data_IF_615475872973
#
_entry.id   IF_615475872973
#
_cell.length_a   1.000
_cell.length_b   1.000
_cell.length_c   1.000
_cell.angle_alpha   90.00
_cell.angle_beta   90.00
_cell.angle_gamma   90.00
#
_symmetry.space_group_name_H-M   'P 1'
#
loop_
_entity.id
_entity.type
_entity.pdbx_description
1 polymer ?
#
# COMPACT_ATOMS: atom_id res chain seq x y z
N UNK A 1 12.89 12.07 -15.37
CA UNK A 1 12.56 10.61 -15.13
C UNK A 1 11.64 10.22 -16.83
N UNK A 2 11.97 9.73 -17.65
CA UNK A 2 10.68 9.19 -18.46
C UNK A 2 9.25 8.93 -18.01
N UNK A 3 8.28 8.98 -18.70
CA UNK A 3 6.90 8.91 -18.14
C UNK A 3 7.12 7.41 -18.45
N UNK A 4 6.64 6.66 -17.36
CA UNK A 4 6.28 4.93 -16.85
C UNK A 4 5.31 4.92 -17.43
N UNK A 5 4.64 3.69 -18.08
CA UNK A 5 3.03 3.03 -18.48
C UNK A 5 2.60 2.20 -17.81
N UNK A 6 1.95 2.58 -16.73
CA UNK A 6 1.47 1.81 -15.68
C UNK A 6 0.77 0.24 -16.72
N UNK A 7 0.08 0.47 -17.98
CA UNK A 7 -0.77 -0.60 -18.14
C UNK A 7 0.58 -1.68 -18.55
N UNK A 8 1.99 -1.26 -18.77
CA UNK A 8 3.06 -2.63 -19.07
C UNK A 8 3.59 -2.66 -17.89
N UNK A 9 3.48 -2.32 -16.53
CA UNK A 9 3.77 -2.92 -15.42
C UNK A 9 3.06 -4.30 -15.34
N UNK A 10 3.78 -5.38 -14.25
CA UNK A 10 2.90 -6.45 -14.30
C UNK A 10 2.20 -6.26 -12.62
N UNK A 11 0.93 -6.59 -12.75
CA UNK A 11 0.66 -6.72 -11.94
C UNK A 11 0.83 -8.13 -10.98
N UNK A 12 0.90 -8.21 -9.88
CA UNK A 12 1.03 -9.13 -8.80
C UNK A 12 0.02 -9.38 -7.64
N UNK A 13 -0.50 -10.12 -7.92
CA UNK A 13 -2.22 -10.55 -6.69
C UNK A 13 -1.12 -11.22 -5.48
N UNK A 14 -1.65 -11.14 -4.53
CA UNK A 14 -1.30 -12.01 -3.44
C UNK A 14 -0.12 -11.53 -2.17
N UNK A 15 0.43 -12.07 -1.39
CA UNK A 15 1.47 -12.20 -0.20
C UNK A 15 2.53 -12.55 -0.36
N UNK A 16 3.21 -12.97 0.70
CA UNK A 16 4.71 -13.76 1.02
C UNK A 16 4.39 -13.86 2.00
N UNK A 17 3.90 -13.64 3.00
CA UNK A 17 3.23 -14.44 4.13
C UNK A 17 2.76 -15.99 4.35
N UNK A 18 3.31 -16.52 5.24
CA UNK A 18 2.93 -17.57 5.29
C UNK A 18 1.22 -18.19 5.76
N UNK A 19 0.74 -19.22 5.61
CA UNK A 19 -0.16 -19.28 6.34
C UNK A 19 -0.46 -19.36 7.91
N UNK A 20 -1.43 -18.89 8.68
CA UNK A 20 -2.56 -18.10 8.51
C UNK A 20 -2.59 -16.59 8.35
N UNK A 21 -1.17 -16.41 8.06
CA UNK A 21 -1.41 -14.63 7.96
C UNK A 21 -1.60 -13.92 6.44
N UNK A 22 -1.37 -14.83 5.42
CA UNK A 22 -1.59 -14.73 4.46
C UNK A 22 -3.02 -14.22 4.15
N UNK A 23 -3.85 -15.11 4.50
CA UNK A 23 -5.24 -15.00 4.52
C UNK A 23 -5.91 -13.62 4.04
N UNK A 24 -5.70 -12.43 5.07
CA UNK A 24 -6.11 -11.51 4.84
C UNK A 24 -5.14 -10.65 3.78
N UNK A 25 -4.55 -10.50 3.22
CA UNK A 25 -3.25 -10.24 2.42
C UNK A 25 -3.68 -10.69 0.88
N UNK A 26 -4.37 -11.91 0.97
CA UNK A 26 -4.13 -12.77 -0.44
C UNK A 26 -4.52 -12.25 -1.53
N UNK A 27 -5.61 -11.15 -1.57
CA UNK A 27 -6.54 -10.34 -2.87
C UNK A 27 -5.46 -9.31 -3.20
N UNK A 28 -4.54 -8.68 -2.62
CA UNK A 28 -4.16 -7.48 -2.48
C UNK A 28 -3.61 -7.72 -4.20
N UNK A 29 -3.43 -6.34 -4.71
CA UNK A 29 -3.05 -6.44 -5.88
C UNK A 29 -1.78 -5.73 -5.74
N UNK A 30 -0.83 -5.42 -6.77
CA UNK A 30 0.56 -4.52 -6.52
C UNK A 30 1.22 -4.47 -7.47
N UNK A 31 1.71 -3.36 -8.40
CA UNK A 31 1.99 -2.81 -9.63
C UNK A 31 3.87 -2.31 -8.99
N UNK A 32 4.81 -2.54 -9.46
CA UNK A 32 6.34 -1.61 -8.93
C UNK A 32 6.74 -0.96 -9.43
N UNK A 33 5.81 0.31 -9.16
CA UNK A 33 6.18 1.37 -10.75
C UNK A 33 7.57 2.22 -10.31
N UNK A 34 8.17 2.09 -8.92
CA UNK A 34 9.50 2.40 -8.92
C UNK A 34 10.58 1.59 -9.54
N UNK A 35 10.36 -0.16 -9.90
CA UNK A 35 11.53 -0.73 -10.67
C UNK A 35 11.28 -0.20 -11.98
N UNK A 36 9.69 -0.22 -12.57
CA UNK A 36 9.53 -0.05 -14.17
C UNK A 36 10.36 1.66 -14.38
N UNK A 37 10.26 2.43 -13.49
CA UNK A 37 11.17 3.94 -14.00
C UNK A 37 12.39 3.33 -13.15
N UNK A 38 13.54 2.75 -13.26
CA UNK A 38 14.36 2.42 -12.72
C UNK A 38 15.20 2.62 -11.30
N UNK A 39 14.00 3.16 -10.59
CA UNK A 39 14.29 3.56 -9.16
C UNK A 39 15.12 2.66 -8.38
N UNK A 40 16.09 2.80 -7.55
CA UNK A 40 17.44 2.12 -6.57
C UNK A 40 16.65 2.14 -5.17
N UNK A 41 16.40 3.98 -4.67
CA UNK A 41 16.77 4.02 -3.43
C UNK A 41 15.39 4.12 -2.77
N UNK A 42 14.63 4.13 -3.47
CA UNK A 42 13.14 3.91 -2.43
C UNK A 42 11.82 2.94 -3.43
N UNK A 43 11.18 2.31 -2.75
CA UNK A 43 10.35 1.84 -3.50
C UNK A 43 8.90 2.50 -3.97
N UNK A 44 7.99 2.30 -4.77
CA UNK A 44 6.94 2.72 -5.09
C UNK A 44 6.15 2.03 -5.67
N UNK A 45 4.92 1.77 -5.16
CA UNK A 45 3.50 1.08 -4.93
C UNK A 45 2.59 1.04 -5.81
N UNK A 46 1.97 0.82 -6.84
CA UNK A 46 0.42 1.01 -7.44
C UNK A 46 -0.16 -0.35 -6.58
N UNK A 47 -1.01 0.24 -5.45
CA UNK A 47 -1.97 -1.20 -4.43
C UNK A 47 -3.46 -0.80 -5.03
N UNK A 48 -3.77 -1.99 -5.16
CA UNK A 48 -5.25 -2.14 -5.22
C UNK A 48 -5.65 -3.01 -3.89
N UNK A 49 -6.80 -3.04 -3.51
CA UNK A 49 -6.99 -3.74 -2.16
C UNK A 49 -8.93 -4.34 -2.63
N UNK A 50 -8.67 -5.03 -2.88
CA UNK A 50 -10.39 -5.50 -2.51
C UNK A 50 -11.23 -5.22 -1.39
N UNK A 51 -12.21 -5.49 -1.45
CA UNK A 51 -12.93 -4.95 0.08
C UNK A 51 -12.71 -6.14 1.22
N UNK A 52 -12.53 -5.62 2.04
CA UNK A 52 -12.21 -6.89 3.10
C UNK A 52 -11.00 -7.47 3.09
N UNK A 53 -9.82 -7.23 2.24
CA UNK A 53 -8.73 -6.90 2.08
C UNK A 53 -7.18 -5.94 3.00
N UNK A 54 -6.56 -6.60 3.68
CA UNK A 54 -5.61 -5.74 4.28
C UNK A 54 -4.21 -5.58 3.02
N UNK A 55 -3.86 -4.46 2.85
CA UNK A 55 -2.54 -3.97 2.80
C UNK A 55 -1.38 -4.59 3.17
N UNK A 56 -1.26 -5.28 4.34
CA UNK A 56 -0.08 -5.83 5.21
C UNK A 56 -0.86 -6.71 6.20
N UNK A 57 0.25 -7.27 6.71
CA UNK A 57 0.22 -7.51 8.08
C UNK A 57 0.67 -6.37 9.14
N UNK A 58 0.14 -5.90 10.79
CA UNK A 58 0.38 -4.99 10.94
C UNK A 58 1.83 -4.80 11.81
N UNK A 59 2.54 -4.07 10.99
CA UNK A 59 4.44 -3.65 11.49
C UNK A 59 4.56 -2.58 11.63
N UNK A 60 5.73 -2.16 11.60
CA UNK A 60 6.11 -1.07 11.84
C UNK A 60 8.10 -1.41 10.98
N UNK A 61 8.66 -0.53 10.41
CA UNK A 61 9.63 -0.50 9.91
C UNK A 61 10.48 0.09 10.92
N UNK A 62 12.15 -0.55 11.63
CA UNK A 62 13.11 0.16 11.90
C UNK A 62 13.90 1.23 11.14
N UNK A 63 14.17 1.02 9.47
CA UNK A 63 15.20 1.55 9.42
C UNK A 63 14.85 2.44 7.70
N UNK A 64 13.15 1.81 7.59
CA UNK A 64 12.92 2.51 6.43
C UNK A 64 11.56 3.53 6.79
N UNK A 65 11.68 4.35 5.84
CA UNK A 65 10.58 5.32 6.08
C UNK A 65 9.55 4.79 5.07
N UNK A 66 7.88 4.94 5.86
CA UNK A 66 6.72 4.32 4.91
C UNK A 66 6.10 5.61 4.73
N UNK A 67 5.52 6.18 3.71
CA UNK A 67 4.50 7.01 3.05
C UNK A 67 3.39 6.28 2.07
N UNK A 68 1.88 6.30 2.69
CA UNK A 68 0.97 5.97 2.06
C UNK A 68 -0.10 7.27 1.18
N UNK A 69 -0.20 7.10 0.00
CA UNK A 69 -1.61 8.11 -0.85
C UNK A 69 -2.80 7.22 -1.19
N UNK A 70 -3.59 7.86 -1.18
CA UNK A 70 -5.16 7.32 -1.24
C UNK A 70 -5.15 7.68 -2.38
N UNK A 71 -5.59 7.15 -3.78
CA UNK A 71 -5.54 7.30 -4.85
C UNK A 71 -7.31 7.48 -5.40
N UNK A 72 -8.22 6.58 -4.53
CA UNK A 72 -9.37 6.55 -4.70
C UNK A 72 -10.06 5.37 -4.29
N UNK A 73 -11.71 6.25 -3.25
CA UNK A 73 -11.77 5.32 -2.29
C UNK A 73 -11.86 6.00 -1.25
N UNK A 74 -12.01 4.61 0.14
CA UNK A 74 -11.65 5.04 1.34
C UNK A 74 -11.18 3.74 2.27
N UNK A 75 -9.99 4.07 2.88
CA UNK A 75 -9.33 2.28 3.25
C UNK A 75 -9.11 3.18 4.81
N UNK A 76 -8.94 1.77 5.72
CA UNK A 76 -9.14 2.41 7.48
C UNK A 76 -7.37 2.18 7.59
N UNK A 77 -7.04 3.38 7.93
CA UNK A 77 -5.55 2.77 8.30
C UNK A 77 -5.81 2.07 9.95
N UNK A 78 -5.45 1.04 10.50
CA UNK A 78 -5.71 0.50 11.83
C UNK A 78 -3.91 1.15 12.18
N UNK A 79 -3.70 1.61 13.20
CA UNK A 79 -2.70 1.93 14.39
C UNK A 79 -2.95 1.39 15.66
N UNK A 80 -1.76 1.66 16.37
CA UNK A 80 -2.00 1.30 18.14
C UNK A 80 -2.83 1.99 18.93
N UNK A 81 -3.42 3.35 18.12
CA UNK A 81 -4.03 4.48 19.10
C UNK A 81 -5.59 4.09 18.18
N UNK A 82 -5.64 3.76 17.41
CA UNK A 82 -6.84 2.98 16.64
C UNK A 82 -7.01 3.02 15.22
N UNK A 83 -8.75 3.54 14.69
CA UNK A 83 -8.63 3.59 13.55
C UNK A 83 -9.16 4.90 12.81
N UNK A 84 -8.28 5.02 11.62
CA UNK A 84 -8.39 6.51 10.66
C UNK A 84 -8.80 5.80 9.79
N UNK A 85 -10.35 6.41 9.11
CA UNK A 85 -10.70 6.29 7.70
C UNK A 85 -10.00 7.66 6.94
N UNK A 86 -9.13 6.66 6.02
CA UNK A 86 -8.29 7.39 4.80
C UNK A 86 -9.13 7.77 3.90
N UNK A 87 -9.61 8.82 3.14
CA UNK A 87 -10.38 8.82 1.93
C UNK A 87 -9.58 10.42 0.99
N UNK A 88 -10.69 9.98 -0.13
CA UNK A 88 -9.95 11.04 -1.09
C UNK A 88 -11.29 12.38 -0.87
N UNK A 89 -11.44 13.22 -0.46
CA UNK A 89 -12.22 14.11 -0.43
C UNK A 89 -12.12 15.02 -1.47
N UNK A 90 -13.19 15.00 -2.04
CA UNK A 90 -13.58 16.11 -3.29
C UNK A 90 -12.29 16.30 -4.07
N UNK A 91 -12.10 14.80 -4.54
CA UNK A 91 -10.17 14.84 -5.60
C UNK A 91 -9.50 15.49 -4.94
N UNK A 92 -9.28 15.86 -3.56
CA UNK A 92 -7.77 15.71 -3.06
C UNK A 92 -7.48 14.63 -2.42
N UNK A 93 -6.16 13.81 -2.71
CA UNK A 93 -5.60 12.72 -1.84
C UNK A 93 -5.32 13.13 -0.42
N UNK A 94 -5.40 12.40 0.60
CA UNK A 94 -5.16 12.31 1.76
C UNK A 94 -3.72 11.65 1.99
N UNK A 95 -2.59 12.40 2.36
CA UNK A 95 -1.60 12.19 2.71
C UNK A 95 -0.96 11.23 4.14
N UNK A 96 -1.11 10.28 4.04
CA UNK A 96 -0.55 9.58 5.62
C UNK A 96 1.20 9.11 5.66
N UNK A 97 1.83 9.13 6.51
CA UNK A 97 3.28 8.98 7.27
C UNK A 97 2.40 7.48 7.67
N UNK A 98 3.34 6.19 7.60
CA UNK A 98 2.57 5.25 8.31
C UNK A 98 3.68 5.26 9.39
N UNK A 99 2.48 5.29 10.63
CA UNK A 99 3.28 4.86 12.12
C UNK A 99 3.91 3.44 12.22
N UNK A 100 4.20 3.29 13.33
CA UNK A 100 4.54 1.81 14.46
C UNK A 100 2.80 1.40 14.35
N UNK A 101 2.86 -0.02 14.41
CA UNK A 101 1.69 -0.97 14.19
C UNK A 101 0.60 -0.37 13.24
N UNK A 102 1.23 0.08 12.15
CA UNK A 102 0.17 0.29 10.93
C UNK A 102 -0.19 -0.96 10.12
N UNK A 103 -1.64 -1.06 9.58
CA UNK A 103 -2.16 -1.78 8.82
C UNK A 103 -3.25 -0.94 7.93
N UNK A 104 -3.06 -1.07 6.55
CA UNK A 104 -4.82 -0.55 5.60
C UNK A 104 -5.39 -1.77 5.54
#
# INVERSE_FOLDING_TARGET
MPKINIADVPERQGTGYPPPFDTHCAERIRQRLGNAGGLSDFGVYLMRLPPGNWSSQRHWHSAEDEFVYVLERELTLVEDDGETVLQTDQGRPEPVTVGPGAAC
#
